data_IF_634485179533
#
_entry.id   IF_634485179533
#
_cell.length_a   1.000
_cell.length_b   1.000
_cell.length_c   1.000
_cell.angle_alpha   90.00
_cell.angle_beta   90.00
_cell.angle_gamma   90.00
#
_symmetry.space_group_name_H-M   'P 1'
#
loop_
_entity.id
_entity.type
_entity.pdbx_description
1 polymer ?
#
# COMPACT_ATOMS: atom_id res chain seq x y z
N UNK A 1 12.11 -7.19 11.98
CA UNK A 1 11.23 -8.34 12.08
C UNK A 1 10.80 -8.98 10.70
N UNK A 2 9.76 -8.15 9.98
CA UNK A 2 9.62 -9.53 8.32
C UNK A 2 10.64 -9.63 7.41
N UNK A 3 11.53 -8.50 7.43
CA UNK A 3 12.66 -9.12 6.64
C UNK A 3 13.92 -9.75 7.09
N UNK A 4 14.00 -9.88 8.27
CA UNK A 4 14.93 -10.85 9.11
C UNK A 4 14.65 -12.02 9.03
N UNK A 5 13.05 -12.45 8.81
CA UNK A 5 12.62 -13.92 8.88
C UNK A 5 12.63 -14.24 7.58
N UNK A 6 12.60 -13.61 6.35
CA UNK A 6 12.95 -13.31 4.85
C UNK A 6 14.04 -13.98 4.86
N UNK A 7 15.25 -13.62 5.37
CA UNK A 7 17.10 -13.85 4.97
C UNK A 7 17.10 -15.30 5.84
N UNK A 8 16.78 -15.11 6.82
CA UNK A 8 16.54 -16.89 7.55
C UNK A 8 16.24 -17.81 6.83
N UNK A 9 15.00 -17.76 6.42
CA UNK A 9 14.01 -18.82 5.37
C UNK A 9 14.60 -19.38 4.01
N UNK A 10 15.74 -18.34 3.54
CA UNK A 10 16.14 -18.56 2.22
C UNK A 10 17.78 -18.45 2.54
N UNK A 11 18.74 -18.23 3.46
CA UNK A 11 19.77 -18.45 3.57
C UNK A 11 20.44 -19.77 2.80
N UNK A 12 20.92 -19.79 1.92
CA UNK A 12 21.47 -20.67 0.99
C UNK A 12 21.27 -20.81 -0.82
N UNK A 13 20.50 -20.31 -1.15
CA UNK A 13 19.92 -20.44 -2.08
C UNK A 13 20.98 -18.90 -3.19
N UNK A 14 21.52 -19.10 -3.95
CA UNK A 14 22.55 -18.00 -4.57
C UNK A 14 21.07 -17.62 -4.87
N UNK A 15 20.66 -16.32 -4.99
CA UNK A 15 19.80 -15.35 -5.48
C UNK A 15 19.30 -15.14 -7.16
N UNK A 16 19.22 -16.07 -7.41
CA UNK A 16 18.41 -15.75 -9.17
C UNK A 16 17.05 -15.27 -8.71
N UNK A 17 16.99 -14.12 -10.24
CA UNK A 17 16.00 -13.34 -10.46
C UNK A 17 14.94 -14.10 -10.02
N UNK A 18 14.62 -15.08 -10.41
CA UNK A 18 12.98 -16.39 -10.31
C UNK A 18 12.78 -15.90 -8.57
N UNK A 19 13.90 -16.20 -7.61
CA UNK A 19 13.49 -16.12 -6.12
C UNK A 19 13.15 -15.26 -5.68
N UNK A 20 14.03 -14.10 -5.77
CA UNK A 20 13.40 -12.64 -5.68
C UNK A 20 12.44 -12.21 -5.91
N UNK A 21 12.19 -12.10 -7.80
CA UNK A 21 10.56 -12.15 -7.98
C UNK A 21 9.63 -13.14 -7.38
N UNK A 22 9.79 -14.22 -7.12
CA UNK A 22 9.12 -14.99 -6.50
C UNK A 22 8.97 -14.62 -4.95
N UNK A 23 9.88 -14.36 -4.17
CA UNK A 23 9.58 -13.05 -2.72
C UNK A 23 8.46 -12.31 -2.85
N UNK A 24 8.86 -11.11 -3.28
CA UNK A 24 8.39 -9.59 -4.00
C UNK A 24 6.56 -10.39 -4.57
N UNK A 25 6.76 -10.74 -5.03
CA UNK A 25 5.32 -11.06 -5.35
C UNK A 25 4.43 -11.48 -4.03
N UNK A 26 4.88 -12.88 -3.40
CA UNK A 26 3.66 -13.01 -2.25
C UNK A 26 4.30 -11.85 -1.04
N UNK A 27 5.20 -10.96 -1.45
CA UNK A 27 5.05 -9.38 -0.29
C UNK A 27 3.89 -8.57 -0.97
N UNK A 28 3.95 -8.71 -2.32
CA UNK A 28 3.01 -7.98 -2.98
C UNK A 28 1.30 -8.13 -3.15
N UNK A 29 1.57 -9.57 -3.05
CA UNK A 29 -0.03 -10.20 -3.07
C UNK A 29 -0.38 -10.56 -1.89
N UNK A 30 -0.10 -10.69 -0.90
CA UNK A 30 -0.04 -10.50 0.70
C UNK A 30 -0.26 -9.80 1.60
N UNK A 31 1.16 -9.05 1.87
CA UNK A 31 1.25 -7.65 2.47
C UNK A 31 0.62 -6.52 1.83
N UNK A 32 0.69 -6.45 0.65
CA UNK A 32 0.24 -5.03 0.58
C UNK A 32 -1.33 -4.92 0.13
N UNK A 33 -2.21 -5.54 0.37
CA UNK A 33 -3.62 -5.40 -0.04
C UNK A 33 -3.71 -6.04 1.82
N UNK A 34 -3.33 -6.67 2.92
CA UNK A 34 -3.58 -6.11 4.26
C UNK A 34 -3.09 -4.80 4.79
N UNK A 35 -1.86 -4.53 4.47
CA UNK A 35 -1.57 -3.00 4.74
C UNK A 35 -2.19 -2.20 3.98
N UNK A 36 -2.75 -2.19 3.03
CA UNK A 36 -3.65 -0.94 2.42
C UNK A 36 -5.35 -1.21 3.33
N UNK A 37 -5.33 -2.34 3.20
CA UNK A 37 -6.73 -2.28 3.95
C UNK A 37 -7.06 -1.95 5.10
N UNK A 38 -6.01 -1.97 6.09
CA UNK A 38 -5.52 -1.52 7.44
C UNK A 38 -5.62 0.24 7.51
N UNK A 39 -4.73 0.74 6.31
CA UNK A 39 -4.70 1.64 6.61
C UNK A 39 -5.80 2.43 5.85
N UNK A 40 -6.45 1.97 5.10
CA UNK A 40 -7.55 2.89 4.79
C UNK A 40 -8.62 2.83 5.77
N UNK A 41 -8.68 1.38 6.31
CA UNK A 41 -9.58 1.12 7.78
C UNK A 41 -9.49 2.57 8.37
N UNK A 42 -8.26 2.88 9.25
CA UNK A 42 -7.83 2.89 10.07
C UNK A 42 -8.65 4.81 9.29
N UNK A 43 -8.26 5.30 8.50
CA UNK A 43 -8.66 6.66 7.66
C UNK A 43 -9.81 6.10 7.96
N UNK A 44 -10.89 5.80 7.66
CA UNK A 44 -12.55 5.44 7.45
C UNK A 44 -12.57 5.34 9.36
N UNK A 45 -12.28 4.76 10.45
CA UNK A 45 -12.71 4.51 11.10
C UNK A 45 -12.40 6.25 12.14
N UNK A 46 -10.80 5.96 12.19
CA UNK A 46 -10.33 6.96 12.84
C UNK A 46 -10.58 8.43 12.67
N UNK A 47 -10.20 8.64 11.57
CA UNK A 47 -9.98 9.87 11.02
C UNK A 47 -11.35 10.76 10.03
N UNK A 48 -11.85 10.06 9.50
CA UNK A 48 -13.53 10.35 9.10
C UNK A 48 -14.64 9.47 10.07
N UNK A 49 -14.44 8.73 11.19
CA UNK A 49 -15.69 8.24 11.96
C UNK A 49 -16.95 7.81 11.44
N UNK A 50 -16.49 7.10 10.36
CA UNK A 50 -17.51 6.21 9.71
C UNK A 50 -17.79 4.82 10.73
N UNK A 51 -19.05 4.43 10.12
CA UNK A 51 -19.59 3.15 10.50
C UNK A 51 -18.51 1.97 10.05
N UNK A 52 -18.58 0.96 10.61
CA UNK A 52 -17.87 -0.46 10.50
C UNK A 52 -18.35 -0.95 9.22
N UNK A 53 -19.69 -0.60 8.82
CA UNK A 53 -20.33 -0.78 7.92
C UNK A 53 -20.15 0.08 6.30
N UNK A 54 -19.91 1.66 6.65
CA UNK A 54 -19.42 2.35 5.90
C UNK A 54 -17.85 2.13 5.07
N UNK A 55 -17.20 2.17 6.28
CA UNK A 55 -15.66 2.03 6.30
C UNK A 55 -15.34 0.03 5.17
N UNK A 56 -16.41 -0.85 5.51
CA UNK A 56 -16.05 -1.78 4.57
C UNK A 56 -16.52 -1.80 3.21
N UNK A 57 -17.83 -0.85 3.17
CA UNK A 57 -17.90 -0.63 1.62
C UNK A 57 -17.09 0.18 0.56
N UNK A 58 -16.41 1.47 1.99
CA UNK A 58 -15.16 2.06 1.05
C UNK A 58 -14.22 1.45 0.86
N UNK A 59 -13.45 0.59 1.67
CA UNK A 59 -12.35 -0.81 1.39
C UNK A 59 -12.83 -0.85 0.14
N UNK A 60 -14.10 -2.00 0.00
CA UNK A 60 -14.05 -2.59 -1.07
C UNK A 60 -14.14 -1.93 -2.33
N UNK A 61 -14.60 -0.77 -2.49
CA UNK A 61 -14.65 0.01 -3.34
C UNK A 61 -13.42 0.63 -4.26
N UNK A 62 -12.39 0.87 -3.21
CA UNK A 62 -11.08 1.33 -3.56
C UNK A 62 -9.98 0.34 -3.69
N UNK A 63 -10.24 -0.65 -2.91
CA UNK A 63 -9.29 -2.05 -2.49
C UNK A 63 -8.55 -2.06 -3.46
N UNK A 64 -9.48 -1.90 -5.04
CA UNK A 64 -8.83 -3.43 -6.45
C UNK A 64 -7.91 -1.99 -6.89
N UNK A 65 -8.28 -0.35 -6.74
CA UNK A 65 -7.93 1.03 -7.68
C UNK A 65 -6.44 1.24 -6.86
N UNK A 66 -6.55 1.01 -5.39
CA UNK A 66 -5.83 1.67 -4.78
C UNK A 66 -4.75 0.37 -4.57
N UNK A 67 -5.07 -1.17 -5.17
CA UNK A 67 -4.09 -2.06 -4.92
C UNK A 67 -3.45 -2.20 -6.79
N UNK A 68 -4.03 -1.81 -7.76
CA UNK A 68 -3.16 -2.01 -8.74
C UNK A 68 -2.34 -0.55 -9.30
N UNK A 69 -2.62 0.62 -8.45
CA UNK A 69 -1.71 2.12 -8.25
C UNK A 69 -0.59 1.14 -7.52
N UNK A 70 -0.67 0.56 -6.42
CA UNK A 70 0.52 0.09 -5.35
C UNK A 70 1.40 -0.75 -5.97
N UNK A 71 0.97 -1.86 -7.25
CA UNK A 71 1.75 -2.81 -7.67
C UNK A 71 2.44 -1.80 -8.95
N UNK A 72 1.69 -0.39 -9.55
CA UNK A 72 2.85 0.34 -10.41
C UNK A 72 3.62 1.18 -9.23
N UNK A 73 3.14 1.64 -8.37
CA UNK A 73 4.07 2.71 -7.37
C UNK A 73 5.32 1.76 -6.66
N UNK A 74 5.28 0.67 -5.92
CA UNK A 74 6.19 0.08 -5.15
C UNK A 74 7.02 -0.55 -6.29
N UNK A 75 7.27 -0.85 -7.15
CA UNK A 75 8.05 -1.80 -8.33
C UNK A 75 9.27 -0.42 -8.21
N UNK A 76 8.38 0.69 -9.26
CA UNK A 76 9.35 2.17 -9.19
C UNK A 76 10.19 2.22 -8.14
N UNK A 77 9.29 2.72 -7.13
CA UNK A 77 10.40 3.12 -5.40
C UNK A 77 11.47 2.20 -5.47
N UNK A 78 10.88 0.46 -5.59
CA UNK A 78 12.51 -0.54 -5.41
C UNK A 78 13.12 -0.40 -6.44
N UNK A 79 12.81 0.25 -7.91
CA UNK A 79 13.82 0.34 -8.85
C UNK A 79 15.02 1.85 -8.71
N UNK A 80 13.96 2.31 -8.21
CA UNK A 80 14.86 3.80 -7.83
C UNK A 80 15.78 2.96 -6.53
N UNK A 81 15.69 3.11 -5.36
CA UNK A 81 16.01 2.56 -4.00
C UNK A 81 17.48 2.08 -4.49
N UNK A 82 16.86 0.83 -5.00
CA UNK A 82 17.98 -0.04 -5.82
C UNK A 82 19.32 0.69 -6.90
N UNK A 83 18.96 1.41 -7.83
CA UNK A 83 19.82 2.14 -8.54
C UNK A 83 20.37 3.46 -8.04
N UNK A 84 20.09 4.17 -7.14
CA UNK A 84 20.14 5.72 -6.73
C UNK A 84 20.46 5.86 -5.46
N UNK A 85 20.24 4.92 -4.38
CA UNK A 85 20.11 4.95 -3.02
C UNK A 85 21.03 3.79 -2.91
N UNK A 86 22.31 4.68 -1.84
CA UNK A 86 23.29 3.75 -1.11
C UNK A 86 22.23 2.69 -0.19
N UNK A 87 23.12 2.19 0.04
CA UNK A 87 22.57 0.72 1.25
C UNK A 87 21.90 1.20 2.65
N UNK A 88 22.69 2.31 2.96
CA UNK A 88 22.55 2.48 4.60
C UNK A 88 21.39 3.46 4.38
N UNK A 89 20.97 4.11 3.54
CA UNK A 89 19.94 5.04 3.12
C UNK A 89 18.74 4.43 2.34
N UNK A 90 18.53 3.44 1.95
CA UNK A 90 17.54 3.01 1.37
C UNK A 90 16.25 2.49 2.51
N UNK A 91 16.46 2.59 3.93
CA UNK A 91 15.29 2.99 4.41
C UNK A 91 14.78 3.77 4.97
N UNK A 92 15.70 4.92 4.56
CA UNK A 92 15.07 6.43 4.68
C UNK A 92 14.20 7.23 3.08
N UNK A 93 15.07 6.35 2.60
CA UNK A 93 13.81 6.62 0.88
C UNK A 93 12.50 5.69 0.91
N UNK A 94 12.60 4.24 1.57
CA UNK A 94 11.70 3.88 1.68
C UNK A 94 10.33 4.23 2.85
N UNK A 95 11.06 5.30 3.45
CA UNK A 95 9.73 5.95 4.83
C UNK A 95 9.02 7.37 3.77
N UNK A 96 10.20 7.42 3.16
CA UNK A 96 10.08 8.82 2.30
C UNK A 96 8.74 8.22 1.19
N UNK A 97 8.93 7.69 0.78
CA UNK A 97 7.96 7.06 -0.46
C UNK A 97 6.95 6.57 0.36
N UNK A 98 6.83 5.89 1.43
CA UNK A 98 5.32 5.82 2.18
C UNK A 98 4.90 6.83 2.90
N UNK A 99 5.24 8.05 3.09
CA UNK A 99 4.96 9.05 3.01
C UNK A 99 4.29 9.71 1.86
N UNK A 100 4.71 9.28 0.86
CA UNK A 100 3.82 9.93 0.01
C UNK A 100 2.82 9.20 -0.58
N UNK A 101 3.32 7.75 -0.39
CA UNK A 101 2.00 6.83 -0.65
C UNK A 101 0.91 7.30 0.52
N UNK A 102 1.09 7.29 1.64
CA UNK A 102 0.04 7.89 2.97
C UNK A 102 -0.58 8.49 1.74
N UNK A 103 0.10 10.21 1.56
CA UNK A 103 -1.09 11.05 1.40
C UNK A 103 -1.45 11.03 0.24
N UNK A 104 -0.71 9.98 -0.81
CA UNK A 104 -2.37 9.77 -2.44
C UNK A 104 -3.27 8.69 -1.28
N UNK A 105 -3.37 7.92 -0.07
CA UNK A 105 -4.37 6.94 0.20
C UNK A 105 -5.19 8.59 0.82
N UNK A 106 -4.85 8.72 1.76
CA UNK A 106 -6.00 10.06 2.36
C UNK A 106 -6.40 10.95 1.50
N UNK A 107 -5.74 12.09 0.24
CA UNK A 107 -6.33 12.50 -0.92
C UNK A 107 -7.54 11.17 -2.00
N UNK A 108 -7.22 10.14 -1.66
CA UNK A 108 -8.13 9.18 -2.50
C UNK A 108 -9.34 8.75 -1.46
N UNK A 109 -9.32 9.23 -0.36
CA UNK A 109 -9.91 8.69 0.50
C UNK A 109 -11.48 9.88 0.78
N UNK A 110 -10.46 11.04 0.58
CA UNK A 110 -11.25 12.39 0.92
C UNK A 110 -12.22 12.47 -0.59
N UNK A 111 -11.48 12.46 -1.75
CA UNK A 111 -12.14 12.26 -2.97
C UNK A 111 -13.08 11.28 -3.42
N UNK A 112 -13.28 10.60 -2.53
CA UNK A 112 -14.46 9.57 -2.70
C UNK A 112 -15.37 9.81 -1.46
N UNK A 113 -15.01 10.58 -0.28
CA UNK A 113 -16.53 10.64 0.40
C UNK A 113 -17.13 12.40 -0.06
N UNK A 114 -16.19 13.09 -1.35
CA UNK A 114 -17.02 14.05 -1.56
C UNK A 114 -17.82 13.36 -3.06
N UNK A 115 -17.68 12.42 -3.25
CA UNK A 115 -18.63 11.67 -4.32
C UNK A 115 -19.59 11.57 -4.25
N UNK A 116 -19.66 10.89 -2.58
CA UNK A 116 -20.71 10.19 -2.01
C UNK A 116 -21.54 11.30 -1.92
N UNK A 117 -21.08 12.60 -1.16
CA UNK A 117 -21.89 13.43 -0.55
C UNK A 117 -22.55 14.22 -2.09
N UNK A 118 -22.05 14.61 -2.93
CA UNK A 118 -22.83 14.79 -4.43
C UNK A 118 -23.95 13.83 -4.74
N UNK A 119 -23.54 12.81 -4.74
CA UNK A 119 -24.89 11.51 -5.43
C UNK A 119 -26.05 11.87 -4.04
N UNK A 120 -25.77 11.78 -3.31
CA UNK A 120 -26.70 11.91 -2.51
C UNK A 120 -27.44 13.35 -2.26
N UNK A 121 -26.93 14.20 -3.00
CA UNK A 121 -27.58 15.59 -2.90
C UNK A 121 -28.75 16.07 -4.51
N UNK A 122 -28.22 14.81 -5.34
CA UNK A 122 -28.79 15.09 -6.75
C UNK A 122 -29.76 13.88 -6.95
N UNK A 123 -30.13 13.14 -6.03
CA UNK A 123 -31.65 12.24 -5.64
C UNK A 123 -32.22 12.33 -4.91
N UNK A 124 -32.22 13.99 -4.42
CA UNK A 124 -33.23 14.64 -3.68
C UNK A 124 -33.33 15.94 -4.49
#
# INVERSE_FOLDING_TARGET
FWQAWLAEKFAGHRPGAALVIKKTLVDQLLYGPVANTVMMSYIALALDGLSLGDTLGRVRQQLVTVQLNGWRFWPLVSVCSYSLVPIEQRALFANCAALVWSTYLSLNARAAATKTTKAAKKGV
#
